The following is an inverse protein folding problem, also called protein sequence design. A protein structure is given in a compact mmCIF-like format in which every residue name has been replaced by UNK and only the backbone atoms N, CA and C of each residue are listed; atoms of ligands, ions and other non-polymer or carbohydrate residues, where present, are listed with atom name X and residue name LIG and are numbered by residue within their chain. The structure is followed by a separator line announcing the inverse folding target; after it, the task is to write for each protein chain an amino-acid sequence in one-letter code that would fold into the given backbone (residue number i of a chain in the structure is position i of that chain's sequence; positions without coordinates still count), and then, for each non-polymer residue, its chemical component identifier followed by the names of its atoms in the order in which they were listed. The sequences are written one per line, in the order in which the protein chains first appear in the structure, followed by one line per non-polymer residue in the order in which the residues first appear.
data_IF_065227636237
#
_entry.id   IF_065227636237
#
_cell.length_a   1.000
_cell.length_b   1.000
_cell.length_c   1.000
_cell.angle_alpha   90.00
_cell.angle_beta   90.00
_cell.angle_gamma   90.00
#
_symmetry.space_group_name_H-M   'P 1'
#
loop_
_entity.id
_entity.type
_entity.pdbx_description
1 polymer ?
#
# COMPACT_ATOMS: atom_id res chain seq x y z
N UNK A 1 6.70 -32.24 3.75
CA UNK A 1 5.61 -31.63 4.84
C UNK A 1 5.93 -30.44 5.09
N UNK A 2 5.29 -29.10 4.92
CA UNK A 2 5.62 -27.86 6.01
C UNK A 2 5.05 -28.33 7.08
N UNK A 3 6.00 -27.56 8.37
CA UNK A 3 5.20 -27.71 10.02
C UNK A 3 4.01 -26.64 9.71
N UNK A 4 2.84 -26.71 10.49
CA UNK A 4 2.62 -25.58 11.37
C UNK A 4 3.47 -24.18 11.53
N UNK A 5 3.26 -22.84 11.31
CA UNK A 5 4.09 -22.09 11.44
C UNK A 5 3.69 -21.26 12.73
N UNK A 6 4.90 -21.22 14.31
CA UNK A 6 3.93 -20.93 15.37
C UNK A 6 3.51 -19.23 15.44
N UNK A 7 4.32 -18.72 13.81
CA UNK A 7 3.95 -16.92 13.76
C UNK A 7 3.53 -17.32 12.15
N UNK A 8 2.34 -16.67 12.52
CA UNK A 8 1.46 -16.48 10.99
C UNK A 8 1.39 -14.95 10.98
N UNK A 9 1.45 -14.22 9.85
CA UNK A 9 1.38 -12.90 9.35
C UNK A 9 -0.08 -12.56 8.69
N UNK A 10 -0.97 -11.76 9.91
CA UNK A 10 -1.94 -11.74 9.89
C UNK A 10 -1.92 -10.62 9.02
N UNK A 11 -1.30 -9.21 9.70
CA UNK A 11 -1.71 -8.16 8.94
C UNK A 11 -0.88 -6.92 9.18
N UNK A 12 -0.39 -6.03 8.04
CA UNK A 12 0.29 -4.50 8.31
C UNK A 12 -0.31 -3.47 9.12
N UNK A 13 0.08 -2.98 10.26
CA UNK A 13 -0.90 -1.82 10.37
C UNK A 13 -0.87 -0.60 10.07
N UNK A 14 -1.55 0.19 9.57
CA UNK A 14 -1.18 1.26 8.89
C UNK A 14 -1.77 2.61 9.72
N UNK A 15 -0.63 3.19 10.67
CA UNK A 15 -1.40 4.78 11.21
C UNK A 15 -1.66 5.72 10.39
N UNK A 16 -3.07 6.11 10.60
CA UNK A 16 -3.26 7.21 9.78
C UNK A 16 -4.06 8.40 10.71
N UNK A 17 -4.30 9.43 10.14
CA UNK A 17 -5.20 10.76 10.55
C UNK A 17 -6.68 10.27 9.64
N UNK A 18 -6.62 9.53 8.47
CA UNK A 18 -7.93 9.26 8.18
C UNK A 18 -8.49 7.89 7.79
N UNK A 19 -8.27 7.15 8.90
CA UNK A 19 -8.37 5.81 8.84
C UNK A 19 -9.13 4.91 7.29
N UNK A 20 -10.42 5.42 7.17
CA UNK A 20 -11.35 4.92 6.58
C UNK A 20 -11.05 5.30 5.02
N UNK A 21 -10.85 6.71 4.72
CA UNK A 21 -10.59 7.07 3.63
C UNK A 21 -9.03 6.80 3.34
N UNK A 22 -7.73 6.88 3.43
CA UNK A 22 -7.08 5.97 3.19
C UNK A 22 -6.67 4.41 3.00
N UNK A 23 -7.60 3.62 3.66
CA UNK A 23 -7.82 2.48 3.71
C UNK A 23 -8.74 2.06 2.40
N UNK A 24 -9.52 2.86 1.89
CA UNK A 24 -10.48 2.75 0.82
C UNK A 24 -9.80 3.37 -0.56
N UNK A 25 -8.80 4.24 -0.55
CA UNK A 25 -7.81 4.38 -1.37
C UNK A 25 -7.15 3.63 -2.01
N UNK A 26 -6.28 2.77 -0.98
CA UNK A 26 -5.68 1.48 -0.96
C UNK A 26 -6.14 0.16 -1.36
N UNK A 27 -7.24 0.05 -1.25
CA UNK A 27 -8.18 -0.92 -1.79
C UNK A 27 -8.66 -0.68 -3.08
N UNK A 28 -8.62 0.71 -3.37
CA UNK A 28 -8.80 1.18 -4.77
C UNK A 28 -7.32 1.04 -5.71
N UNK A 29 -6.59 1.39 -5.30
CA UNK A 29 -5.24 1.15 -5.84
C UNK A 29 -4.72 -0.28 -5.82
N UNK A 30 -4.97 -1.26 -4.81
CA UNK A 30 -4.63 -2.44 -5.53
C UNK A 30 -5.90 -3.46 -5.64
N UNK A 31 -6.72 -3.28 -6.19
CA UNK A 31 -7.98 -3.99 -6.29
C UNK A 31 -8.37 -4.90 -4.97
N UNK A 32 -8.45 -4.71 -3.83
CA UNK A 32 -8.44 -5.47 -2.51
C UNK A 32 -9.98 -5.17 -2.15
N UNK A 33 -10.60 -6.21 -1.35
CA UNK A 33 -11.71 -6.20 -0.89
C UNK A 33 -11.67 -5.61 0.93
N UNK A 34 -12.50 -5.00 1.03
CA UNK A 34 -12.72 -4.84 2.37
C UNK A 34 -13.33 -5.45 3.34
N UNK A 35 -13.04 -6.06 4.39
CA UNK A 35 -13.24 -7.38 4.98
C UNK A 35 -14.09 -6.76 6.59
N UNK A 36 -13.45 -5.56 6.44
CA UNK A 36 -14.09 -5.23 7.91
C UNK A 36 -14.20 -3.25 7.75
N UNK A 37 -14.80 -2.86 8.54
CA UNK A 37 -14.86 -1.49 8.35
C UNK A 37 -16.06 -1.21 9.50
N UNK A 38 -15.22 -0.18 10.58
CA UNK A 38 -16.42 0.85 11.64
C UNK A 38 -16.06 2.34 11.73
N UNK A 39 -16.39 3.13 11.89
CA UNK A 39 -16.41 4.90 11.66
C UNK A 39 -14.89 4.92 12.18
N UNK A 40 -14.19 4.21 12.63
CA UNK A 40 -12.48 4.46 12.71
C UNK A 40 -11.70 3.94 11.84
N UNK A 41 -11.79 2.67 11.55
CA UNK A 41 -10.51 1.54 11.44
C UNK A 41 -11.72 0.81 10.15
N UNK A 42 -10.54 0.32 9.22
CA UNK A 42 -10.49 -0.45 7.72
C UNK A 42 -9.43 -1.59 7.84
N UNK A 43 -10.14 -2.62 7.79
CA UNK A 43 -9.17 -3.47 6.74
C UNK A 43 -9.27 -4.34 5.50
N UNK A 44 -8.32 -4.33 4.86
CA UNK A 44 -8.62 -4.74 3.15
C UNK A 44 -7.70 -6.14 3.30
N UNK A 45 -7.99 -6.87 2.53
CA UNK A 45 -7.48 -8.05 2.27
C UNK A 45 -7.35 -7.82 0.35
N UNK A 46 -6.46 -9.12 -0.07
CA UNK A 46 -6.59 -9.91 -1.73
C UNK A 46 -7.88 -10.23 -1.69
N UNK A 47 -8.05 -10.57 -0.86
CA UNK A 47 -9.18 -11.55 -1.18
C UNK A 47 -9.75 -11.91 0.68
N UNK A 48 -11.11 -11.98 0.67
CA UNK A 48 -11.32 -12.24 1.97
C UNK A 48 -10.60 -13.23 2.76
N UNK A 49 -10.23 -14.15 2.58
CA UNK A 49 -9.71 -14.90 3.23
C UNK A 49 -8.10 -15.25 3.33
N UNK A 50 -7.39 -14.40 2.31
CA UNK A 50 -6.01 -14.37 1.89
C UNK A 50 -5.31 -13.03 3.24
N UNK A 51 -4.27 -13.95 3.83
CA UNK A 51 -3.49 -13.11 4.72
C UNK A 51 -2.29 -12.87 3.43
N UNK A 52 -1.17 -11.79 4.51
CA UNK A 52 -1.76 -10.94 5.36
C UNK A 52 -2.84 -9.48 4.63
N UNK A 53 -3.29 -9.36 5.63
CA UNK A 53 -4.11 -7.80 5.26
C UNK A 53 -3.35 -6.37 5.43
N UNK A 54 -4.10 -5.52 5.31
CA UNK A 54 -3.65 -4.22 5.37
C UNK A 54 -4.88 -3.58 6.44
N UNK A 55 -4.43 -3.32 7.58
CA UNK A 55 -5.73 -2.48 8.83
C UNK A 55 -4.92 -1.09 8.93
N UNK A 56 -6.17 -0.20 8.89
CA UNK A 56 -5.65 1.37 8.63
C UNK A 56 -6.61 1.81 10.04
N UNK A 57 -5.58 2.11 11.03
CA UNK A 57 -6.35 2.46 12.36
C UNK A 57 -5.61 4.54 12.56
N UNK A 58 -6.58 4.72 13.62
CA UNK A 58 -6.28 6.40 13.56
C UNK A 58 -5.57 6.76 14.90
N UNK A 59 -4.43 7.69 14.13
CA UNK A 59 -3.89 7.91 15.04
C UNK A 59 -3.57 9.98 15.10
N UNK A 60 -3.37 10.14 16.09
CA UNK A 60 -4.15 12.07 16.17
C UNK A 60 -2.66 12.76 15.02
N UNK A 61 -1.92 12.35 14.91
CA UNK A 61 -0.30 12.77 14.63
C UNK A 61 0.19 12.37 12.90
N UNK A 62 0.44 13.63 11.68
CA UNK A 62 0.28 12.66 10.19
C UNK A 62 1.68 12.53 10.51
N UNK A 63 2.37 12.06 9.05
CA UNK A 63 3.61 11.73 8.75
C UNK A 63 4.52 12.49 9.03
N UNK A 64 5.42 12.89 9.50
CA UNK A 64 6.74 13.55 9.31
C UNK A 64 7.92 13.19 9.76
N UNK A 65 7.74 12.08 8.60
CA UNK A 65 9.43 11.31 8.71
C UNK A 65 9.40 10.27 7.53
N UNK A 66 10.30 10.17 6.98
CA UNK A 66 10.26 8.88 5.78
C UNK A 66 10.23 7.73 6.40
N UNK A 67 9.48 6.88 5.90
CA UNK A 67 9.10 5.72 6.62
C UNK A 67 9.97 4.46 6.14
N UNK A 68 10.27 3.69 7.75
CA UNK A 68 11.31 2.83 7.70
C UNK A 68 11.29 1.43 7.40
N UNK A 69 9.64 1.18 6.46
CA UNK A 69 9.45 0.02 5.82
C UNK A 69 8.41 1.29 4.77
N UNK A 70 8.34 0.39 3.69
CA UNK A 70 7.56 0.88 2.31
C UNK A 70 7.56 -0.50 1.44
N UNK A 71 6.62 -0.82 0.90
CA UNK A 71 6.08 -1.85 0.31
C UNK A 71 6.47 -1.42 -1.22
N UNK A 72 6.80 -2.43 -1.77
CA UNK A 72 7.25 -2.43 -3.30
C UNK A 72 6.15 -3.63 -3.78
N UNK A 73 5.43 -2.52 -4.88
CA UNK A 73 4.50 -3.71 -6.22
C UNK A 73 5.03 -3.79 -7.29
N UNK A 74 5.35 -5.24 -7.80
CA UNK A 74 5.34 -5.77 -9.29
C UNK A 74 4.43 -5.89 -10.17
N UNK A 75 4.59 -4.70 -11.04
CA UNK A 75 3.08 -3.90 -11.84
C UNK A 75 3.57 -4.71 -13.39
N UNK A 76 2.36 -5.09 -13.76
CA UNK A 76 2.65 -6.03 -15.88
C UNK A 76 3.32 -4.87 -16.32
N UNK A 77 2.70 -3.73 -16.13
CA UNK A 77 3.01 -2.32 -16.79
C UNK A 77 3.49 -0.96 -15.73
N UNK A 78 4.91 -1.14 -15.65
CA UNK A 78 4.94 0.30 -15.16
C UNK A 78 4.73 1.72 -15.15
N UNK A 79 4.23 1.80 -16.60
CA UNK A 79 4.05 3.50 -16.86
C UNK A 79 2.81 3.67 -16.56
N UNK A 80 1.68 2.92 -16.99
CA UNK A 80 0.73 2.49 -17.00
C UNK A 80 -0.15 2.42 -15.65
N UNK A 81 0.57 1.89 -14.82
CA UNK A 81 0.24 1.62 -13.22
C UNK A 81 0.42 3.06 -12.50
N UNK A 82 2.04 3.41 -12.86
CA UNK A 82 2.25 4.56 -12.20
C UNK A 82 0.80 6.20 -12.92
N UNK A 83 1.01 5.68 -14.45
CA UNK A 83 0.01 7.37 -14.20
C UNK A 83 -1.21 6.72 -13.56
N UNK A 84 -2.33 5.53 -13.55
CA UNK A 84 -2.99 5.37 -13.40
C UNK A 84 -2.85 6.01 -11.41
N UNK A 85 -2.33 5.31 -10.64
CA UNK A 85 -1.74 5.98 -9.21
C UNK A 85 -1.81 7.32 -9.30
N UNK A 86 -1.29 8.24 -9.94
CA UNK A 86 -0.97 9.64 -9.80
C UNK A 86 -2.73 10.22 -10.26
N UNK A 87 -2.96 9.19 -10.89
CA UNK A 87 -4.71 9.62 -11.50
C UNK A 87 -5.76 9.69 -10.29
N UNK A 88 -5.13 8.72 -9.41
CA UNK A 88 -6.37 8.65 -7.98
C UNK A 88 -5.76 9.45 -6.74
N UNK A 89 -4.42 10.08 -6.82
CA UNK A 89 -3.84 10.98 -6.10
C UNK A 89 -2.93 10.78 -5.31
N UNK A 90 -2.08 9.74 -5.86
CA UNK A 90 -0.80 9.56 -5.68
C UNK A 90 0.04 10.60 -6.07
N UNK A 91 1.48 10.98 -5.48
CA UNK A 91 2.48 11.88 -6.08
C UNK A 91 3.61 11.32 -6.15
N UNK A 92 4.57 12.06 -6.93
CA UNK A 92 5.99 11.49 -6.93
C UNK A 92 6.49 11.79 -5.58
N UNK A 93 7.45 11.07 -5.51
CA UNK A 93 8.34 11.68 -4.19
C UNK A 93 9.64 12.37 -5.04
N UNK A 94 10.39 11.64 -5.77
CA UNK A 94 11.57 11.99 -5.76
C UNK A 94 11.80 11.83 -7.76
N UNK A 95 12.56 12.77 -8.90
CA UNK A 95 12.43 12.02 -10.12
C UNK A 95 13.23 10.89 -10.18
N UNK A 96 13.10 9.82 -11.23
CA UNK A 96 13.55 8.92 -11.06
C UNK A 96 15.36 8.94 -12.00
N UNK A 97 16.37 8.30 -11.07
CA UNK A 97 17.76 9.14 -11.59
C UNK A 97 18.27 7.85 -12.38
N UNK A 98 19.21 8.23 -13.01
CA UNK A 98 19.90 7.32 -14.19
C UNK A 98 20.33 5.98 -13.49
N UNK A 99 19.09 5.02 -14.13
CA UNK A 99 19.80 3.20 -13.78
C UNK A 99 19.20 3.20 -12.51
N UNK A 100 18.12 3.68 -12.19
CA UNK A 100 17.02 3.76 -11.21
C UNK A 100 15.65 3.09 -12.13
N UNK A 101 15.28 1.68 -11.74
CA UNK A 101 14.34 0.71 -12.08
C UNK A 101 13.39 0.77 -11.42
N UNK A 102 13.18 1.26 -10.20
CA UNK A 102 11.71 1.98 -9.66
C UNK A 102 10.90 2.99 -9.77
N UNK A 103 10.56 3.26 -9.28
CA UNK A 103 9.35 4.76 -9.14
C UNK A 103 8.87 4.57 -7.76
N UNK A 104 9.18 5.72 -6.90
CA UNK A 104 9.06 6.28 -5.51
C UNK A 104 7.63 7.11 -5.79
N UNK A 105 6.63 6.57 -5.42
CA UNK A 105 5.58 7.28 -5.20
C UNK A 105 4.78 7.41 -3.67
N UNK A 106 4.06 8.46 -3.16
CA UNK A 106 3.26 9.09 -2.07
C UNK A 106 1.99 8.58 -2.24
N UNK A 107 1.67 7.92 -0.76
CA UNK A 107 0.47 7.96 -0.96
C UNK A 107 -0.40 8.91 -0.72
N UNK A 108 -1.81 9.64 -0.56
CA UNK A 108 -2.60 10.16 -0.18
C UNK A 108 -1.88 11.18 1.41
N UNK A 109 -1.71 10.28 2.26
CA UNK A 109 -1.10 10.47 3.63
C UNK A 109 0.64 10.91 3.61
N UNK A 110 1.39 10.93 2.28
CA UNK A 110 2.73 11.16 2.50
C UNK A 110 3.69 9.77 2.42
N UNK A 111 2.75 8.74 2.65
CA UNK A 111 3.31 7.21 2.93
C UNK A 111 4.18 6.57 1.58
N UNK A 112 5.27 6.41 1.71
CA UNK A 112 6.24 6.00 0.62
C UNK A 112 5.54 4.44 0.25
N UNK A 113 5.95 4.54 -1.43
CA UNK A 113 5.82 2.79 -1.70
C UNK A 113 6.43 3.13 -3.00
N UNK A 114 7.16 2.06 -3.87
CA UNK A 114 7.47 1.72 -5.07
C UNK A 114 6.79 1.27 -5.86
N UNK A 115 6.98 1.37 -7.19
CA UNK A 115 6.46 0.46 -8.18
C UNK A 115 7.34 0.11 -8.76
N UNK A 116 8.07 -1.21 -9.09
CA UNK A 116 9.09 -1.53 -9.84
C UNK A 116 9.03 -2.09 -10.97
N UNK A 117 10.10 -2.49 -11.74
CA UNK A 117 9.81 -2.70 -13.50
C UNK A 117 9.24 -3.39 -13.53
N UNK A 118 8.31 -3.56 -14.85
CA UNK A 118 7.40 -4.43 -15.19
C UNK A 118 8.00 -6.41 -15.04
N UNK A 119 6.65 -6.76 -14.62
CA UNK A 119 6.63 -8.25 -14.35
C UNK A 119 7.39 -8.84 -15.60
N UNK A 120 8.78 -9.94 -15.21
CA UNK A 120 8.59 -10.19 -16.78
C UNK A 120 7.87 -11.68 -16.82
N UNK A 121 7.36 -11.79 -18.11
CA UNK A 121 6.92 -13.19 -18.85
C UNK A 121 7.80 -14.50 -18.73
#
# INVERSE_FOLDING_TARGET
MLRPMALEWEQIIVDSTDPVALGRWWAEALGWVVVDETEEIIEIRPEPDRLPGLLFVPVPEGKTSKNRLHPDFRPDDQEAEVARLLSLGARRRDPVRDGQHWVTLLDPEGNEFCVLSDRRS
#
